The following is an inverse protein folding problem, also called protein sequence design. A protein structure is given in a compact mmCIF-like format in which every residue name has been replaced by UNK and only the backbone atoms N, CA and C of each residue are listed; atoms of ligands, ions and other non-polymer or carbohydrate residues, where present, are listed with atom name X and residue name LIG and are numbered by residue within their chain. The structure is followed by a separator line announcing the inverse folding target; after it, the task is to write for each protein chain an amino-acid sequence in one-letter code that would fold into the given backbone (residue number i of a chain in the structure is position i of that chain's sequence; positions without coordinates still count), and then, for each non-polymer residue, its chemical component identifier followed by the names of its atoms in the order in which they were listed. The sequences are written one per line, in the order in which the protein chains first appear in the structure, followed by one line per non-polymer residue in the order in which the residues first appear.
data_IF_418741801557
#
_entry.id   IF_418741801557
#
_cell.length_a   1.000
_cell.length_b   1.000
_cell.length_c   1.000
_cell.angle_alpha   90.00
_cell.angle_beta   90.00
_cell.angle_gamma   90.00
#
_symmetry.space_group_name_H-M   'P 1'
#
loop_
_entity.id
_entity.type
_entity.pdbx_description
1 polymer ?
#
# COMPACT_ATOMS: atom_id res chain seq x y z
N UNK A 1 7.36 38.55 36.75
CA UNK A 1 6.71 38.33 36.04
C UNK A 1 8.01 38.19 34.98
N UNK A 2 8.44 36.55 34.18
CA UNK A 2 9.31 36.71 32.93
C UNK A 2 8.57 35.35 31.97
N UNK A 3 8.61 35.53 31.02
CA UNK A 3 7.54 34.84 30.41
C UNK A 3 8.70 33.96 29.81
N UNK A 4 8.68 32.68 29.00
CA UNK A 4 9.29 31.94 28.63
C UNK A 4 9.39 31.89 27.25
N UNK A 5 10.33 31.95 26.53
CA UNK A 5 10.79 31.76 24.97
C UNK A 5 10.55 29.83 24.75
N UNK A 6 9.34 30.04 24.13
CA UNK A 6 9.01 28.67 23.38
C UNK A 6 9.54 29.09 22.03
N UNK A 7 10.82 28.01 21.63
CA UNK A 7 11.59 28.38 20.37
C UNK A 7 10.69 28.01 19.18
N UNK A 8 9.60 27.76 18.53
CA UNK A 8 9.28 26.44 17.68
C UNK A 8 9.91 26.00 16.34
N UNK A 9 11.25 26.45 16.13
CA UNK A 9 12.06 26.14 15.12
C UNK A 9 13.20 25.06 15.80
N UNK A 10 13.01 24.77 16.60
CA UNK A 10 13.54 23.42 17.36
C UNK A 10 12.66 21.81 17.35
N UNK A 11 11.30 22.21 17.30
CA UNK A 11 10.69 20.95 17.26
C UNK A 11 10.87 20.60 16.15
N UNK A 12 10.40 21.36 14.75
CA UNK A 12 10.63 20.36 13.66
C UNK A 12 11.94 20.15 13.08
N UNK A 13 12.88 20.73 13.28
CA UNK A 13 14.73 20.10 13.16
C UNK A 13 14.62 19.18 14.11
N UNK A 14 13.70 18.66 15.25
CA UNK A 14 13.74 17.34 15.70
C UNK A 14 12.83 16.57 15.57
N UNK A 15 12.13 16.87 14.70
CA UNK A 15 10.99 15.75 14.48
C UNK A 15 11.45 15.20 12.89
N UNK A 16 12.42 15.94 12.04
CA UNK A 16 13.27 15.52 10.83
C UNK A 16 14.22 14.58 10.98
N UNK A 17 14.88 15.41 12.08
CA UNK A 17 16.09 14.29 12.46
C UNK A 17 15.20 12.90 13.19
N UNK A 18 14.71 12.73 13.86
CA UNK A 18 13.88 11.78 14.22
C UNK A 18 13.13 10.51 13.07
N UNK A 19 12.87 11.30 12.33
CA UNK A 19 12.18 10.68 10.88
C UNK A 19 13.44 10.47 10.69
N UNK A 20 14.41 10.79 10.28
CA UNK A 20 15.58 10.14 9.10
C UNK A 20 15.72 8.71 10.13
N UNK A 21 16.34 9.42 11.39
CA UNK A 21 16.97 8.11 12.23
C UNK A 21 16.17 6.43 12.67
N UNK A 22 14.80 6.93 12.55
CA UNK A 22 13.57 6.07 12.29
C UNK A 22 13.43 5.22 11.27
N UNK A 23 13.79 5.86 9.56
CA UNK A 23 13.79 5.21 8.51
C UNK A 23 14.99 4.47 8.34
N UNK A 24 16.23 5.35 9.03
CA UNK A 24 17.69 4.09 9.09
C UNK A 24 17.73 3.28 10.10
N UNK A 25 16.83 3.30 11.14
CA UNK A 25 16.72 1.83 11.68
C UNK A 25 15.72 0.77 11.00
N UNK A 26 14.99 1.33 10.14
CA UNK A 26 13.77 -0.10 9.64
C UNK A 26 14.23 -0.31 9.00
N UNK A 27 15.32 0.37 7.52
CA UNK A 27 16.16 -0.27 6.89
C UNK A 27 17.38 -1.15 6.83
N UNK A 28 17.82 -1.45 8.05
CA UNK A 28 18.87 -1.86 8.93
C UNK A 28 18.36 -3.22 9.28
N UNK A 29 17.48 -3.43 10.08
CA UNK A 29 16.19 -4.42 10.19
C UNK A 29 15.75 -5.01 8.79
N UNK A 30 15.16 -4.45 7.71
CA UNK A 30 15.00 -5.16 6.31
C UNK A 30 16.13 -5.68 5.80
N UNK A 31 16.84 -5.03 5.45
CA UNK A 31 18.21 -5.91 5.74
C UNK A 31 18.96 -6.62 6.16
N UNK A 32 18.71 -6.95 7.79
CA UNK A 32 19.09 -7.98 8.43
C UNK A 32 18.12 -9.08 8.31
N UNK A 33 16.81 -9.00 7.95
CA UNK A 33 15.65 -9.91 8.29
C UNK A 33 15.91 -10.81 6.24
N UNK A 34 16.26 -10.04 5.17
CA UNK A 34 16.88 -10.24 4.12
C UNK A 34 18.08 -11.08 3.64
N UNK A 35 18.77 -10.50 4.60
CA UNK A 35 20.32 -11.52 4.63
C UNK A 35 20.35 -12.36 5.59
N UNK A 36 19.12 -12.82 6.45
CA UNK A 36 19.23 -14.10 7.10
C UNK A 36 19.52 -15.28 5.68
N UNK A 37 19.75 -16.15 5.47
CA UNK A 37 20.50 -17.08 4.71
C UNK A 37 19.09 -18.31 4.69
N UNK A 38 18.21 -18.82 4.19
CA UNK A 38 17.07 -19.86 4.66
C UNK A 38 18.26 -21.09 4.54
N UNK A 39 18.66 -21.75 5.72
CA UNK A 39 19.01 -22.68 5.91
C UNK A 39 18.85 -23.57 7.06
N UNK A 40 17.71 -24.63 6.58
CA UNK A 40 17.46 -26.28 7.68
C UNK A 40 16.54 -25.53 8.38
N UNK A 41 15.60 -26.63 7.96
CA UNK A 41 14.98 -27.88 8.78
C UNK A 41 15.83 -28.66 9.04
N UNK A 42 16.46 -28.86 10.30
CA UNK A 42 16.69 -30.37 10.43
C UNK A 42 17.07 -30.41 11.77
N UNK A 43 16.43 -31.38 12.87
CA UNK A 43 17.43 -31.93 13.63
C UNK A 43 16.61 -31.69 14.87
N UNK A 44 15.56 -32.40 15.33
CA UNK A 44 15.44 -32.76 17.13
C UNK A 44 17.02 -33.45 17.12
N UNK A 45 17.56 -32.91 18.23
CA UNK A 45 19.03 -33.62 18.67
C UNK A 45 19.07 -33.01 19.88
N UNK A 46 18.69 -33.77 20.98
CA UNK A 46 19.26 -33.69 22.64
C UNK A 46 20.56 -33.05 22.36
N UNK A 47 20.96 -32.90 23.52
CA UNK A 47 22.42 -32.48 24.14
C UNK A 47 22.12 -32.57 25.63
N UNK A 48 22.49 -34.21 26.16
CA UNK A 48 22.90 -34.75 27.41
C UNK A 48 22.82 -34.21 28.51
N UNK A 49 22.86 -35.05 29.22
CA UNK A 49 22.67 -35.60 31.05
C UNK A 49 23.45 -34.78 31.74
N UNK A 50 22.65 -34.86 32.94
CA UNK A 50 23.52 -34.20 34.40
C UNK A 50 23.95 -33.27 34.59
N UNK A 51 23.51 -32.61 35.98
CA UNK A 51 23.00 -32.72 37.05
C UNK A 51 23.22 -31.78 38.49
N UNK A 52 22.21 -31.64 38.88
CA UNK A 52 22.58 -30.92 40.59
C UNK A 52 21.59 -29.49 40.92
N UNK A 53 21.04 -29.78 41.45
CA UNK A 53 20.15 -28.75 43.04
C UNK A 53 20.48 -27.21 42.60
N UNK A 54 19.26 -26.46 42.39
CA UNK A 54 18.27 -26.32 43.52
C UNK A 54 16.86 -24.86 43.55
N UNK A 55 16.13 -25.16 44.37
CA UNK A 55 14.88 -24.61 43.83
C UNK A 55 14.77 -23.50 44.30
N UNK A 56 15.19 -22.41 43.99
CA UNK A 56 14.65 -20.70 44.23
C UNK A 56 13.35 -19.65 43.07
N UNK A 57 12.90 -19.75 43.88
CA UNK A 57 11.39 -18.86 44.07
C UNK A 57 11.38 -17.79 42.75
N UNK A 58 10.30 -17.13 42.11
CA UNK A 58 9.28 -16.27 42.18
C UNK A 58 10.46 -15.82 40.42
N UNK A 59 9.78 -15.77 39.24
CA UNK A 59 9.52 -14.29 38.80
C UNK A 59 8.31 -14.64 37.48
N UNK A 60 7.47 -14.65 38.12
CA UNK A 60 6.36 -13.76 37.13
C UNK A 60 6.64 -12.71 36.75
N UNK A 61 7.32 -12.60 35.52
CA UNK A 61 7.16 -11.17 34.20
C UNK A 61 6.40 -11.72 33.40
N UNK A 62 5.16 -10.71 33.27
CA UNK A 62 4.63 -10.81 31.98
C UNK A 62 5.03 -10.46 31.08
N UNK A 63 4.57 -11.15 29.70
CA UNK A 63 5.07 -10.97 28.19
C UNK A 63 3.60 -10.34 27.85
N UNK A 64 3.98 -8.73 27.93
CA UNK A 64 3.01 -8.21 27.40
C UNK A 64 3.44 -8.17 25.98
N UNK A 65 1.97 -8.29 25.13
CA UNK A 65 2.16 -8.07 23.48
C UNK A 65 1.81 -6.86 23.32
N UNK A 66 2.57 -6.23 23.11
CA UNK A 66 2.82 -5.18 22.20
C UNK A 66 1.88 -5.46 20.57
N UNK A 67 1.10 -5.16 20.51
CA UNK A 67 0.46 -4.67 19.62
C UNK A 67 0.56 -3.67 18.93
N UNK A 68 1.57 -3.61 18.24
CA UNK A 68 1.70 -2.08 17.57
C UNK A 68 0.30 -2.22 16.30
N UNK A 69 -0.15 -1.68 16.75
CA UNK A 69 -0.97 -0.85 15.56
C UNK A 69 -0.16 -0.18 14.83
N UNK A 70 0.32 -0.62 13.37
CA UNK A 70 1.23 0.43 12.65
C UNK A 70 -0.08 1.27 11.70
N UNK A 71 -1.00 2.33 12.40
CA UNK A 71 -1.67 2.91 11.31
C UNK A 71 -0.69 3.60 10.39
N UNK A 72 -0.73 2.94 8.59
CA UNK A 72 -0.04 3.88 7.66
C UNK A 72 1.26 3.33 7.82
N UNK A 73 1.72 2.02 7.33
CA UNK A 73 2.91 2.13 6.36
C UNK A 73 2.68 2.35 4.72
N UNK A 74 3.18 3.23 4.61
CA UNK A 74 2.79 3.96 3.09
C UNK A 74 4.11 2.92 2.53
N UNK A 75 3.34 1.76 2.07
CA UNK A 75 4.21 0.59 1.29
C UNK A 75 4.79 1.41 -0.08
N UNK A 76 5.80 2.11 0.19
CA UNK A 76 6.54 2.49 -0.70
C UNK A 76 7.51 1.48 -1.83
N UNK A 77 6.96 0.05 -1.63
CA UNK A 77 7.39 -0.91 -2.37
C UNK A 77 7.34 -0.45 -4.06
N UNK A 78 8.58 0.06 -4.33
CA UNK A 78 8.58 0.36 -5.65
C UNK A 78 9.22 -0.88 -6.31
N UNK A 79 7.87 -1.54 -6.58
CA UNK A 79 7.99 -2.46 -7.78
C UNK A 79 7.42 -1.28 -8.72
N UNK A 80 8.34 -1.26 -9.69
CA UNK A 80 7.80 -0.79 -11.09
C UNK A 80 6.13 -0.92 -11.47
N UNK A 81 5.33 -0.68 -11.10
CA UNK A 81 3.96 -1.19 -11.47
C UNK A 81 4.23 -0.89 -13.02
N UNK A 82 4.25 -2.55 -13.85
CA UNK A 82 4.27 -2.51 -14.95
C UNK A 82 2.14 -1.78 -15.74
N UNK A 83 2.54 -1.33 -16.87
CA UNK A 83 1.40 -1.22 -17.31
C UNK A 83 0.39 -3.00 -17.34
N UNK A 84 0.93 -4.03 -17.55
CA UNK A 84 -0.32 -4.81 -17.56
C UNK A 84 -0.59 -4.73 -15.53
N UNK A 85 0.04 -4.74 -15.09
CA UNK A 85 -0.47 -4.82 -13.50
C UNK A 85 -1.72 -3.46 -13.18
N UNK A 86 -1.21 -2.51 -13.96
CA UNK A 86 -2.18 -1.15 -13.69
C UNK A 86 -3.77 -1.84 -14.83
N UNK A 87 -3.26 -2.37 -15.72
CA UNK A 87 -4.86 -2.96 -16.73
C UNK A 87 -5.17 -3.73 -15.69
N UNK A 88 -4.94 -5.10 -15.47
CA UNK A 88 -5.56 -6.13 -14.17
C UNK A 88 -6.12 -5.19 -12.95
N UNK A 89 -5.48 -4.32 -12.66
CA UNK A 89 -5.92 -2.98 -11.63
C UNK A 89 -7.17 -2.21 -11.69
N UNK A 90 -7.91 -1.82 -12.88
CA UNK A 90 -8.53 -1.18 -12.96
C UNK A 90 -9.88 -1.50 -13.08
N UNK A 91 -10.38 -3.46 -13.66
CA UNK A 91 -11.86 -4.06 -13.75
C UNK A 91 -11.90 -4.42 -12.15
N UNK A 92 -10.73 -4.54 -11.59
CA UNK A 92 -11.62 -5.17 -9.80
C UNK A 92 -11.87 -3.94 -9.06
N UNK A 93 -11.69 -2.30 -9.38
CA UNK A 93 -12.19 -2.19 -8.60
C UNK A 93 -13.68 -1.55 -8.97
N UNK A 94 -14.38 -1.71 -9.70
CA UNK A 94 -15.78 -1.55 -10.36
C UNK A 94 -16.16 -2.39 -10.96
N UNK A 95 -17.36 -2.67 -10.93
CA UNK A 95 -18.50 -4.12 -11.40
C UNK A 95 -18.69 -3.59 -12.33
N UNK A 96 -18.69 -2.27 -12.77
CA UNK A 96 -18.91 -2.10 -14.30
C UNK A 96 -17.89 -1.79 -15.36
N UNK A 97 -16.76 -2.44 -15.30
CA UNK A 97 -15.41 -2.23 -15.94
C UNK A 97 -14.84 -3.72 -16.08
N UNK A 98 -15.70 -4.91 -15.11
CA UNK A 98 -15.28 -6.52 -15.13
C UNK A 98 -15.32 -6.90 -16.78
N UNK A 99 -14.66 -7.49 -16.96
CA UNK A 99 -14.96 -8.10 -18.98
C UNK A 99 -14.57 -7.18 -19.90
N UNK A 100 -14.03 -5.78 -19.19
CA UNK A 100 -13.68 -5.09 -20.90
C UNK A 100 -12.25 -5.14 -20.96
N UNK A 101 -11.75 -5.96 -20.48
CA UNK A 101 -10.15 -6.32 -21.04
C UNK A 101 -9.25 -4.98 -21.69
N UNK A 102 -8.78 -4.27 -20.46
CA UNK A 102 -7.52 -3.27 -20.62
C UNK A 102 -6.58 -3.42 -21.04
N UNK A 103 -6.20 -2.48 -22.15
CA UNK A 103 -4.50 -2.54 -22.52
C UNK A 103 -4.27 -0.95 -21.99
N UNK A 104 -2.91 -1.38 -21.56
CA UNK A 104 -2.17 0.23 -20.82
C UNK A 104 -0.53 0.60 -21.77
N UNK A 105 -0.57 1.91 -21.62
CA UNK A 105 0.67 2.16 -21.95
C UNK A 105 1.45 3.25 -21.22
N UNK A 106 2.88 3.04 -20.33
CA UNK A 106 3.22 4.16 -19.47
C UNK A 106 3.10 5.90 -20.11
N UNK A 107 2.91 6.61 -19.10
CA UNK A 107 2.86 8.26 -19.82
C UNK A 107 4.29 8.49 -18.91
N UNK A 108 4.01 8.47 -17.49
CA UNK A 108 5.14 8.27 -16.35
C UNK A 108 5.24 7.30 -15.46
N UNK A 109 6.41 6.61 -15.63
CA UNK A 109 6.26 5.14 -15.15
C UNK A 109 6.12 5.75 -12.97
N UNK A 110 5.29 4.56 -12.97
CA UNK A 110 4.73 4.23 -11.90
C UNK A 110 3.81 5.09 -10.88
N UNK A 111 3.14 6.37 -12.25
CA UNK A 111 2.41 7.25 -11.68
C UNK A 111 1.48 7.51 -12.59
N UNK A 112 1.52 7.16 -13.86
CA UNK A 112 0.66 7.57 -15.18
C UNK A 112 0.69 6.94 -16.17
N UNK A 113 -0.58 6.34 -16.66
CA UNK A 113 -0.54 5.00 -17.13
C UNK A 113 -2.29 5.40 -18.46
N UNK A 114 -1.88 5.21 -19.37
CA UNK A 114 -2.87 5.52 -20.67
C UNK A 114 -3.72 4.27 -21.12
N UNK A 115 -4.66 4.03 -20.73
CA UNK A 115 -6.09 2.72 -20.94
C UNK A 115 -6.97 2.47 -21.93
N UNK A 116 -6.82 1.86 -23.00
CA UNK A 116 -8.34 1.93 -23.77
C UNK A 116 -8.67 0.23 -23.24
N UNK A 117 -9.84 0.48 -23.15
CA UNK A 117 -11.14 -1.03 -23.03
C UNK A 117 -11.22 -2.06 -24.62
N UNK A 118 -11.30 -2.57 -24.58
CA UNK A 118 -11.72 -3.48 -25.85
C UNK A 118 -12.40 -3.56 -25.53
N UNK A 119 -13.89 -3.80 -24.55
CA UNK A 119 -15.24 -3.40 -24.50
C UNK A 119 -15.56 -2.38 -24.14
N UNK A 120 -16.70 -1.73 -24.17
CA UNK A 120 -17.44 -1.14 -23.32
C UNK A 120 -18.07 -1.29 -22.55
N UNK A 121 -17.62 -0.07 -21.12
CA UNK A 121 -18.37 -0.46 -19.89
C UNK A 121 -19.56 -0.76 -19.62
N UNK A 122 -20.48 -1.58 -18.61
CA UNK A 122 -21.91 -1.40 -18.66
C UNK A 122 -21.83 -1.33 -17.27
N UNK A 123 -23.30 -0.39 -17.03
CA UNK A 123 -23.24 -0.26 -15.50
C UNK A 123 -24.71 0.89 -15.38
N UNK A 124 -24.73 1.20 -14.45
CA UNK A 124 -25.13 2.46 -13.80
C UNK A 124 -25.07 3.81 -14.64
N UNK A 125 -24.07 3.75 -14.73
CA UNK A 125 -23.26 4.75 -15.56
C UNK A 125 -24.00 4.50 -17.08
N UNK A 126 -25.22 5.26 -17.90
CA UNK A 126 -25.90 4.91 -19.04
C UNK A 126 -24.73 5.36 -20.32
N UNK A 127 -25.23 4.36 -21.06
CA UNK A 127 -24.12 4.39 -22.36
C UNK A 127 -23.81 5.73 -22.68
N UNK A 128 -22.65 6.14 -23.04
CA UNK A 128 -21.78 7.38 -23.77
C UNK A 128 -22.09 8.03 -22.66
N UNK A 129 -21.95 8.35 -21.55
CA UNK A 129 -21.67 9.30 -20.45
C UNK A 129 -20.53 8.52 -18.77
N UNK A 130 -20.16 7.94 -19.76
CA UNK A 130 -18.61 7.72 -18.89
C UNK A 130 -17.74 8.94 -18.71
N UNK A 131 -17.75 10.13 -20.03
CA UNK A 131 -16.72 11.29 -20.01
C UNK A 131 -16.66 11.66 -18.57
N UNK A 132 -14.61 11.53 -18.18
CA UNK A 132 -14.78 12.16 -16.90
C UNK A 132 -14.93 11.69 -15.41
N UNK A 133 -16.15 10.24 -15.80
CA UNK A 133 -16.22 9.62 -14.58
C UNK A 133 -14.70 8.96 -14.00
N UNK A 134 -14.61 8.43 -12.44
CA UNK A 134 -13.66 8.28 -12.19
C UNK A 134 -14.00 6.87 -11.21
N UNK A 135 -13.30 6.06 -11.51
CA UNK A 135 -13.39 4.30 -10.76
C UNK A 135 -11.74 4.38 -10.27
N UNK A 136 -11.58 3.80 -8.97
CA UNK A 136 -10.55 3.77 -7.71
C UNK A 136 -9.33 1.97 -8.98
N UNK A 137 -8.60 1.75 -8.53
CA UNK A 137 -8.29 0.71 -8.79
C UNK A 137 -7.64 -0.17 -7.90
N UNK A 138 -8.12 -1.41 -8.41
CA UNK A 138 -7.71 -2.57 -7.10
C UNK A 138 -6.28 -2.97 -7.03
N UNK A 139 -5.56 -3.52 -6.80
CA UNK A 139 -4.19 -4.41 -6.99
C UNK A 139 -4.68 -5.65 -6.63
N UNK A 140 -3.49 -6.82 -6.91
CA UNK A 140 -3.26 -8.03 -6.88
C UNK A 140 -3.68 -8.73 -5.83
N UNK A 141 -3.57 -7.86 -4.10
CA UNK A 141 -3.43 -7.86 -2.97
C UNK A 141 -4.75 -7.35 -2.22
N UNK A 142 -5.80 -6.95 -3.35
CA UNK A 142 -6.66 -6.11 -2.79
C UNK A 142 -7.00 -5.03 -2.55
N UNK A 143 -5.92 -4.64 -2.46
CA UNK A 143 -5.48 -2.74 -1.98
C UNK A 143 -6.09 -1.94 -2.90
N UNK A 144 -6.54 -0.51 -2.78
CA UNK A 144 -6.85 0.81 -3.63
C UNK A 144 -5.48 1.16 -3.76
N UNK A 145 -4.68 0.86 -4.69
CA UNK A 145 -3.36 1.54 -5.50
C UNK A 145 -3.59 2.75 -6.03
N UNK A 146 -4.99 3.40 -6.51
CA UNK A 146 -4.78 4.68 -6.93
C UNK A 146 -6.29 4.40 -8.30
N UNK A 147 -6.78 5.34 -9.23
CA UNK A 147 -7.53 4.83 -9.62
C UNK A 147 -7.67 5.73 -11.21
N UNK A 148 -8.83 5.74 -12.07
CA UNK A 148 -8.86 6.14 -12.84
C UNK A 148 -9.89 7.39 -13.62
N UNK A 149 -9.74 7.62 -14.69
CA UNK A 149 -10.58 8.64 -15.16
C UNK A 149 -10.79 8.12 -16.66
N UNK A 150 -11.94 8.71 -16.82
CA UNK A 150 -12.11 8.56 -18.31
C UNK A 150 -12.74 9.30 -19.77
N UNK A 151 -11.95 9.07 -19.88
CA UNK A 151 -11.56 10.58 -20.96
C UNK A 151 -12.77 10.81 -22.51
N UNK A 152 -13.34 9.74 -22.78
CA UNK A 152 -14.43 9.75 -23.78
C UNK A 152 -15.81 9.58 -23.27
N UNK A 153 -16.30 9.45 -23.93
CA UNK A 153 -18.07 9.62 -23.53
C UNK A 153 -18.46 7.50 -23.86
N UNK A 154 -17.56 7.09 -24.77
CA UNK A 154 -18.02 5.31 -24.74
C UNK A 154 -17.57 4.93 -23.37
N UNK A 155 -16.55 5.21 -22.70
CA UNK A 155 -15.87 4.53 -21.41
C UNK A 155 -14.58 3.70 -21.78
N UNK A 156 -14.43 3.78 -23.23
CA UNK A 156 -13.40 2.94 -23.78
C UNK A 156 -11.64 3.68 -23.38
N UNK A 157 -11.74 4.58 -23.58
CA UNK A 157 -10.20 5.40 -22.82
C UNK A 157 -10.00 6.26 -21.51
N UNK A 158 -9.27 5.79 -21.15
CA UNK A 158 -8.99 6.55 -19.68
C UNK A 158 -7.75 6.75 -18.87
N UNK A 159 -7.27 7.89 -18.51
CA UNK A 159 -6.31 7.84 -17.91
C UNK A 159 -6.06 7.62 -16.06
N UNK A 160 -4.89 6.83 -15.80
CA UNK A 160 -5.14 6.08 -14.79
C UNK A 160 -4.02 6.59 -14.03
N UNK A 161 -3.76 6.90 -12.61
CA UNK A 161 -3.04 7.16 -11.91
C UNK A 161 -3.15 6.27 -10.79
N UNK A 162 -1.51 6.35 -9.60
CA UNK A 162 -0.98 5.04 -8.98
C UNK A 162 -0.58 5.92 -8.31
N UNK A 163 -1.06 5.58 -6.41
CA UNK A 163 -0.87 6.20 -5.38
C UNK A 163 -1.19 7.94 -5.07
N UNK A 164 -0.37 8.60 -4.50
CA UNK A 164 -0.57 10.01 -4.01
C UNK A 164 -1.21 10.75 -5.04
N UNK A 165 -1.05 10.38 -6.59
CA UNK A 165 -1.24 10.88 -7.90
C UNK A 165 -2.56 10.79 -8.05
N UNK A 166 -2.89 10.08 -7.95
CA UNK A 166 -4.77 9.78 -7.83
C UNK A 166 -5.18 10.05 -6.69
N UNK A 167 -4.23 10.63 -5.42
CA UNK A 167 -5.38 11.43 -4.47
C UNK A 167 -5.34 13.02 -5.41
N UNK A 168 -4.02 13.60 -5.56
CA UNK A 168 -3.81 14.96 -6.16
C UNK A 168 -4.89 15.23 -7.47
N UNK A 169 -5.20 14.52 -8.40
CA UNK A 169 -6.08 14.30 -9.10
C UNK A 169 -7.15 14.25 -8.58
N UNK A 170 -7.77 14.22 -7.52
CA UNK A 170 -9.39 13.66 -7.25
C UNK A 170 -10.12 13.04 -7.70
N UNK A 171 -8.94 11.87 -7.91
CA UNK A 171 -10.15 10.28 -8.62
C UNK A 171 -10.35 9.49 -7.03
N UNK A 172 -9.69 9.78 -5.96
CA UNK A 172 -9.80 8.88 -5.27
C UNK A 172 -9.85 9.81 -3.81
N UNK A 173 -10.34 9.73 -2.59
CA UNK A 173 -10.19 10.48 -1.38
C UNK A 173 -9.05 9.97 -0.81
N UNK A 174 -8.04 10.67 0.14
CA UNK A 174 -6.66 10.66 0.95
C UNK A 174 -6.78 8.94 1.68
N UNK A 175 -8.01 8.90 2.17
CA UNK A 175 -8.15 7.86 3.09
C UNK A 175 -8.27 6.64 2.76
N UNK A 176 -8.87 6.36 1.01
CA UNK A 176 -8.86 5.37 0.10
C UNK A 176 -7.42 4.65 -0.19
N UNK A 177 -6.21 5.54 0.00
CA UNK A 177 -5.45 4.90 -0.73
C UNK A 177 -4.38 3.89 0.00
N UNK A 178 -4.34 2.75 -0.39
CA UNK A 178 -3.99 1.50 0.61
C UNK A 178 -5.07 0.82 1.55
N UNK A 179 -6.41 0.78 1.27
CA UNK A 179 -7.40 0.44 2.05
C UNK A 179 -8.00 -1.00 0.97
N UNK A 180 -8.17 -2.25 2.29
CA UNK A 180 -8.38 -2.99 1.38
C UNK A 180 -9.71 -3.15 0.91
N UNK A 181 -9.40 -3.30 -0.49
CA UNK A 181 -11.32 -3.77 -0.71
C UNK A 181 -11.58 -4.86 -0.97
N UNK A 182 -12.96 -5.16 -0.37
CA UNK A 182 -13.80 -6.53 -0.63
C UNK A 182 -14.33 -6.71 -1.39
N UNK A 183 -13.94 -5.85 -2.30
CA UNK A 183 -14.68 -6.68 -3.68
C UNK A 183 -14.74 -5.31 -4.96
N UNK A 184 -14.88 -5.46 -5.72
CA UNK A 184 -15.70 -4.16 -7.02
C UNK A 184 -16.87 -3.73 -6.58
N UNK A 185 -16.82 -2.14 -6.33
CA UNK A 185 -17.43 -1.08 -6.18
C UNK A 185 -19.18 -1.55 -7.27
N UNK A 186 -20.36 -1.19 -6.70
CA UNK A 186 -21.51 -0.52 -7.36
C UNK A 186 -21.46 0.90 -7.54
N UNK A 187 -21.00 1.50 -8.51
CA UNK A 187 -21.19 2.78 -8.93
C UNK A 187 -22.42 3.67 -8.22
#
# INVERSE_FOLDING_TARGET
MNPTDHDPINADARLVRLGDALTAAAVADLERATSAPGDRVRGLASPARRTRRRPGRRGLAALALALVAVPGAAVAASGLLSPDEVARSLPNGTLALLGTDPTCTTIRADVEYDCTLRVAPTGDIGAGRWKGTVEPSVDDTQHINGGCRSLNAAGTHWRCYTGEEAVRRQIIGPALLGQRSSGPGVG
#
